data_IF_805306635440
#
_entry.id   IF_805306635440
#
_cell.length_a   1.000
_cell.length_b   1.000
_cell.length_c   1.000
_cell.angle_alpha   90.00
_cell.angle_beta   90.00
_cell.angle_gamma   90.00
#
_symmetry.space_group_name_H-M   'P 1'
#
loop_
_entity.id
_entity.type
_entity.pdbx_description
1 polymer ?
#
# COMPACT_ATOMS: atom_id res chain seq x y z
N UNK A 1 -8.32 -6.39 -16.31
CA UNK A 1 -8.14 -4.81 -15.13
C UNK A 1 -9.10 -3.81 -15.78
N UNK A 2 -9.57 -2.39 -15.16
CA UNK A 2 -10.15 -1.34 -15.03
C UNK A 2 -9.03 -0.54 -15.60
N UNK A 3 -9.51 0.40 -16.25
CA UNK A 3 -8.18 1.02 -17.01
C UNK A 3 -7.23 2.41 -16.17
N UNK A 4 -7.73 2.40 -14.95
CA UNK A 4 -7.08 3.47 -13.89
C UNK A 4 -6.16 2.25 -12.76
N UNK A 5 -6.37 1.56 -12.64
CA UNK A 5 -5.33 0.35 -11.82
C UNK A 5 -4.08 -0.26 -12.68
N UNK A 6 -3.03 0.09 -12.22
CA UNK A 6 -2.05 -0.73 -13.35
C UNK A 6 -1.09 -1.42 -11.97
N UNK A 7 -0.68 -2.41 -12.21
CA UNK A 7 0.17 -3.65 -11.68
C UNK A 7 1.96 -3.28 -12.08
N UNK A 8 2.38 -3.07 -10.84
CA UNK A 8 3.61 -3.86 -10.95
C UNK A 8 4.23 -5.08 -9.82
N UNK A 9 4.57 -5.86 -9.78
CA UNK A 9 5.18 -6.73 -9.31
C UNK A 9 6.38 -7.08 -8.94
N UNK A 10 6.71 -6.18 -7.66
CA UNK A 10 8.38 -5.69 -7.04
C UNK A 10 8.37 -6.36 -5.81
N UNK A 11 9.98 -6.09 -5.83
CA UNK A 11 10.39 -6.67 -4.58
C UNK A 11 10.66 -8.34 -4.27
N UNK A 12 11.01 -8.78 -3.26
CA UNK A 12 11.77 -9.78 -3.16
C UNK A 12 10.28 -10.91 -2.96
N UNK A 13 9.39 -10.67 -2.64
CA UNK A 13 8.10 -11.42 -2.63
C UNK A 13 7.28 -11.43 -3.81
N UNK A 14 7.50 -10.48 -4.66
CA UNK A 14 6.51 -9.72 -5.84
C UNK A 14 5.33 -9.63 -5.67
N UNK A 15 5.47 -8.51 -4.20
CA UNK A 15 4.76 -7.84 -4.17
C UNK A 15 3.76 -7.04 -5.51
N UNK A 16 2.29 -7.19 -5.20
CA UNK A 16 1.49 -6.30 -6.44
C UNK A 16 1.23 -4.98 -5.64
N UNK A 17 2.33 -4.23 -6.06
CA UNK A 17 2.45 -2.88 -6.14
C UNK A 17 1.55 -2.24 -7.17
N UNK A 18 0.63 -1.43 -6.82
CA UNK A 18 -0.67 -0.67 -7.31
C UNK A 18 -0.10 0.48 -7.47
N UNK A 19 -0.77 1.11 -9.02
CA UNK A 19 -0.62 2.75 -9.47
C UNK A 19 -1.90 2.92 -9.77
N UNK A 20 -2.58 3.79 -8.81
CA UNK A 20 -3.82 4.23 -8.74
C UNK A 20 -3.60 5.33 -10.18
N UNK A 21 -4.32 5.00 -11.01
CA UNK A 21 -4.19 6.76 -12.17
C UNK A 21 -5.33 7.80 -11.94
N UNK A 22 -5.04 8.87 -11.58
CA UNK A 22 -5.78 9.63 -11.09
C UNK A 22 -6.01 11.18 -12.51
N UNK A 23 -5.18 11.12 -12.84
CA UNK A 23 -5.39 11.73 -14.14
C UNK A 23 -4.63 10.93 -15.88
N UNK A 24 -4.36 11.74 -16.48
CA UNK A 24 -3.84 10.72 -17.90
C UNK A 24 -2.14 10.91 -17.33
N UNK A 25 -1.82 11.85 -16.39
CA UNK A 25 -0.31 11.70 -15.90
C UNK A 25 -0.25 11.52 -14.22
N UNK A 26 -0.93 12.07 -13.79
CA UNK A 26 -0.90 12.03 -12.24
C UNK A 26 -1.33 10.68 -11.20
N UNK A 27 -0.28 9.87 -10.85
CA UNK A 27 -0.97 8.85 -10.10
C UNK A 27 -0.59 8.73 -8.31
N UNK A 28 -1.19 7.91 -7.79
CA UNK A 28 -0.43 7.71 -6.21
C UNK A 28 0.03 5.89 -6.94
N UNK A 29 1.53 5.33 -5.79
CA UNK A 29 1.63 4.22 -5.79
C UNK A 29 1.00 3.82 -4.21
N UNK A 30 0.77 2.07 -4.34
CA UNK A 30 0.65 1.71 -3.36
C UNK A 30 1.64 0.53 -3.38
N UNK A 31 1.82 0.55 -1.86
CA UNK A 31 3.32 -0.80 -1.46
C UNK A 31 4.21 -0.83 -2.34
N UNK A 32 5.44 0.03 -2.46
CA UNK A 32 6.04 -0.05 -3.38
C UNK A 32 7.16 -0.63 -2.79
N UNK A 33 7.34 -1.91 -2.90
CA UNK A 33 8.76 -2.78 -2.84
C UNK A 33 9.79 -2.98 -3.54
N UNK A 34 9.98 -2.39 -4.47
CA UNK A 34 11.47 -2.82 -5.22
C UNK A 34 12.46 -1.79 -4.71
N UNK A 35 13.59 -2.27 -4.39
CA UNK A 35 14.44 -2.14 -3.91
C UNK A 35 15.86 -2.78 -4.29
N UNK A 36 17.21 -2.24 -3.82
CA UNK A 36 18.34 -2.66 -4.27
C UNK A 36 18.42 -4.63 -3.91
N UNK A 37 17.90 -4.66 -2.72
CA UNK A 37 18.03 -5.96 -1.70
C UNK A 37 17.51 -7.01 -2.74
N UNK A 38 16.53 -6.74 -3.76
CA UNK A 38 15.66 -7.60 -4.57
C UNK A 38 16.27 -7.35 -6.30
N UNK A 39 17.24 -6.27 -5.82
CA UNK A 39 17.48 -6.29 -7.42
C UNK A 39 16.34 -5.43 -8.33
N UNK A 40 15.38 -4.56 -8.28
CA UNK A 40 14.54 -3.56 -8.92
C UNK A 40 14.10 -2.50 -8.45
N UNK A 41 15.10 -1.81 -7.77
CA UNK A 41 14.95 -0.92 -7.38
C UNK A 41 14.81 0.14 -8.23
N UNK A 42 15.02 -0.35 -9.49
CA UNK A 42 14.63 1.11 -10.84
C UNK A 42 13.06 0.70 -11.57
N UNK A 43 12.58 -0.63 -10.76
CA UNK A 43 11.39 -0.93 -12.02
C UNK A 43 10.28 -0.19 -11.63
N UNK A 44 9.80 0.17 -10.98
CA UNK A 44 8.87 1.69 -10.22
C UNK A 44 9.25 2.68 -11.08
N UNK A 45 10.20 3.26 -11.20
CA UNK A 45 10.99 4.64 -11.77
C UNK A 45 11.08 4.67 -13.07
N UNK A 46 11.83 3.87 -13.69
CA UNK A 46 11.60 2.82 -15.08
C UNK A 46 9.59 2.94 -15.82
N UNK A 47 9.63 2.13 -14.80
CA UNK A 47 7.46 2.20 -15.41
C UNK A 47 7.13 3.79 -15.72
N UNK A 48 7.34 4.27 -14.48
CA UNK A 48 6.81 5.96 -14.39
C UNK A 48 7.33 7.24 -15.80
N UNK A 49 8.28 6.73 -16.03
CA UNK A 49 8.68 7.55 -16.49
C UNK A 49 8.92 7.16 -17.96
N UNK A 50 8.95 5.98 -18.37
CA UNK A 50 8.16 5.29 -19.85
C UNK A 50 6.91 5.40 -20.05
N UNK A 51 5.65 5.68 -19.05
CA UNK A 51 4.79 6.28 -19.35
C UNK A 51 4.17 7.45 -18.76
N UNK A 52 5.37 8.34 -19.09
CA UNK A 52 4.76 9.70 -18.44
C UNK A 52 4.19 9.83 -17.50
N UNK A 53 4.41 9.08 -16.43
CA UNK A 53 3.43 9.49 -15.21
C UNK A 53 4.69 9.75 -13.93
N UNK A 54 3.72 10.71 -12.81
CA UNK A 54 3.71 11.70 -12.02
C UNK A 54 3.26 11.27 -10.84
N UNK A 55 4.25 10.41 -9.70
CA UNK A 55 3.84 10.04 -8.47
C UNK A 55 3.71 11.26 -7.73
N UNK A 56 1.97 11.23 -7.04
CA UNK A 56 1.94 12.88 -6.26
C UNK A 56 1.96 11.99 -4.85
N UNK A 57 1.47 11.18 -4.84
CA UNK A 57 1.65 10.30 -3.73
C UNK A 57 2.24 8.55 -3.22
N UNK A 58 1.96 8.34 -2.56
CA UNK A 58 3.02 6.89 -1.78
C UNK A 58 2.12 6.77 -0.84
N UNK A 59 1.02 5.58 -1.13
CA UNK A 59 0.35 5.24 0.08
C UNK A 59 0.82 3.48 0.67
N UNK A 60 1.21 3.48 1.86
CA UNK A 60 1.14 2.09 2.69
C UNK A 60 -0.29 1.57 3.14
N UNK A 61 -0.15 0.21 2.82
CA UNK A 61 -1.70 0.06 3.27
C UNK A 61 -1.31 -0.55 4.76
N UNK A 62 -0.06 -0.70 4.90
CA UNK A 62 0.69 -1.37 6.23
C UNK A 62 2.07 -1.19 6.36
N UNK A 63 3.16 -1.45 7.26
CA UNK A 63 4.35 -1.00 7.40
C UNK A 63 5.29 -2.39 7.44
N UNK A 64 4.95 -3.64 7.22
CA UNK A 64 5.94 -4.80 6.87
C UNK A 64 7.11 -4.42 5.66
N UNK A 65 8.06 -4.71 5.73
CA UNK A 65 9.14 -4.55 5.09
C UNK A 65 9.36 -4.44 3.67
N UNK A 66 8.63 -5.81 3.27
CA UNK A 66 8.08 -5.79 2.05
C UNK A 66 7.89 -5.34 1.15
N UNK A 67 6.56 -4.33 1.57
CA UNK A 67 5.66 -3.20 0.98
C UNK A 67 6.15 -1.74 1.02
N UNK A 68 7.22 -1.63 2.13
CA UNK A 68 8.09 -0.17 1.92
C UNK A 68 9.28 -0.20 1.69
N UNK A 69 10.05 -0.91 1.33
CA UNK A 69 11.50 -0.75 1.15
C UNK A 69 11.51 -0.19 -0.24
N UNK A 70 10.66 0.26 -1.27
CA UNK A 70 11.06 0.82 -2.21
C UNK A 70 10.57 2.41 -2.02
N UNK A 71 9.92 2.93 -0.35
CA UNK A 71 10.09 4.29 -0.05
C UNK A 71 10.96 5.06 -0.45
N UNK A 72 12.23 4.94 0.02
CA UNK A 72 13.40 5.34 -0.35
C UNK A 72 14.20 5.99 -1.11
N UNK A 73 14.03 5.21 -2.23
CA UNK A 73 14.28 5.28 -3.35
C UNK A 73 13.49 6.26 -4.31
N UNK A 74 12.09 6.07 -3.85
CA UNK A 74 11.18 7.05 -4.61
C UNK A 74 11.36 8.06 -4.44
N UNK A 75 11.56 8.36 -3.39
CA UNK A 75 11.04 9.93 -2.21
C UNK A 75 12.57 10.84 -3.12
N UNK A 76 13.93 9.77 -2.81
CA UNK A 76 14.79 10.27 -3.51
C UNK A 76 15.01 10.91 -5.10
N UNK A 77 13.93 10.38 -5.84
CA UNK A 77 14.09 11.13 -7.33
C UNK A 77 12.36 11.75 -7.26
N UNK A 78 11.49 11.61 -6.37
CA UNK A 78 10.49 12.29 -6.57
C UNK A 78 10.39 13.08 -4.83
N UNK A 79 11.05 13.93 -4.77
CA UNK A 79 11.24 14.86 -3.74
C UNK A 79 9.82 15.44 -3.04
N UNK A 80 8.75 16.29 -4.24
CA UNK A 80 7.67 16.36 -3.63
C UNK A 80 6.50 15.44 -3.36
N UNK A 81 6.88 14.05 -3.69
CA UNK A 81 5.94 12.79 -3.37
C UNK A 81 5.76 12.71 -2.32
N UNK A 82 4.80 12.65 -1.96
CA UNK A 82 4.31 12.55 -0.37
C UNK A 82 4.13 11.13 -0.17
N UNK A 83 4.16 10.78 1.36
CA UNK A 83 4.46 9.24 1.73
C UNK A 83 3.25 9.17 2.61
N UNK A 84 1.91 8.37 2.82
CA UNK A 84 1.31 8.37 3.81
C UNK A 84 1.03 6.86 4.10
N UNK A 85 0.67 6.87 5.26
CA UNK A 85 0.25 5.75 6.54
C UNK A 85 -0.75 5.89 7.49
N UNK A 86 -1.12 4.46 7.95
CA UNK A 86 -2.26 4.80 9.08
C UNK A 86 -1.18 4.92 10.31
N UNK A 87 -1.87 6.03 10.92
CA UNK A 87 -0.91 6.60 12.52
C UNK A 87 -0.59 5.75 12.85
N UNK A 88 -1.17 4.41 13.42
CA UNK A 88 -0.76 3.13 14.25
C UNK A 88 0.78 2.48 13.92
N UNK A 89 1.14 2.52 12.33
CA UNK A 89 1.94 1.83 11.75
C UNK A 89 3.34 2.83 11.46
N UNK A 90 2.88 4.20 11.33
CA UNK A 90 3.32 5.47 11.10
C UNK A 90 5.40 4.71 11.59
N UNK A 91 5.48 4.70 12.97
CA UNK A 91 7.12 4.37 13.34
C UNK A 91 7.72 3.55 12.52
N UNK A 92 7.20 1.92 12.48
CA UNK A 92 7.62 0.83 11.75
C UNK A 92 7.72 1.51 10.35
N UNK A 93 7.56 2.13 9.93
CA UNK A 93 7.79 2.34 8.14
C UNK A 93 8.29 3.64 8.37
N UNK A 94 8.96 4.25 8.33
CA UNK A 94 9.35 5.55 9.47
C UNK A 94 11.01 5.19 9.60
N UNK A 95 11.79 5.97 9.71
CA UNK A 95 13.08 5.98 10.58
C UNK A 95 13.30 5.06 11.76
N UNK A 96 12.32 4.30 12.74
CA UNK A 96 12.39 3.29 13.16
C UNK A 96 12.39 1.91 12.84
N UNK A 97 12.02 1.97 11.36
CA UNK A 97 11.57 0.63 10.91
C UNK A 97 12.96 -0.52 11.05
N UNK A 98 13.65 -0.41 10.46
CA UNK A 98 14.94 -1.12 10.86
C UNK A 98 14.74 -1.79 12.35
N UNK A 99 14.89 -0.63 13.88
CA UNK A 99 14.75 -1.13 14.95
C UNK A 99 13.74 -2.13 15.45
N UNK A 100 12.58 -1.96 14.49
CA UNK A 100 11.10 -2.73 15.24
C UNK A 100 11.00 -3.98 14.21
N UNK A 101 11.70 -4.11 13.08
CA UNK A 101 11.16 -4.80 12.09
C UNK A 101 12.76 -5.96 11.90
N UNK A 102 14.11 -5.74 12.36
CA UNK A 102 15.34 -6.67 12.42
C UNK A 102 15.09 -7.69 12.77
N UNK A 103 14.48 -7.78 14.11
CA UNK A 103 13.99 -9.06 14.66
C UNK A 103 13.08 -10.30 14.17
N UNK A 104 11.66 -9.57 13.35
CA UNK A 104 11.41 -10.63 12.35
C UNK A 104 12.16 -10.73 11.03
N UNK A 105 12.54 -10.02 10.71
CA UNK A 105 13.77 -10.11 9.29
C UNK A 105 14.84 -11.59 9.74
N UNK A 106 15.23 -11.03 10.98
CA UNK A 106 16.21 -12.24 11.23
C UNK A 106 15.92 -13.31 11.83
N UNK A 107 14.37 -13.53 12.27
CA UNK A 107 13.89 -15.29 12.82
C UNK A 107 13.65 -15.65 11.31
N UNK A 108 13.06 -15.04 10.33
CA UNK A 108 12.79 -15.45 8.62
C UNK A 108 13.88 -15.57 8.01
N UNK A 109 15.50 -15.14 8.79
CA UNK A 109 16.55 -15.60 8.06
C UNK A 109 17.13 -14.78 6.83
N UNK A 110 16.13 -13.46 6.81
CA UNK A 110 16.24 -12.23 5.63
C UNK A 110 16.84 -11.24 6.22
N UNK A 111 17.96 -11.19 7.03
CA UNK A 111 19.21 -10.53 7.40
C UNK A 111 19.43 -9.65 6.38
N UNK A 112 19.92 -10.08 5.25
CA UNK A 112 20.15 -9.08 4.07
C UNK A 112 19.29 -8.15 3.89
N UNK A 113 17.94 -8.33 4.37
CA UNK A 113 17.05 -7.10 3.84
C UNK A 113 17.13 -6.31 4.61
N UNK A 114 17.86 -6.26 5.57
CA UNK A 114 17.50 -5.20 6.98
C UNK A 114 18.20 -3.34 6.41
N UNK A 115 19.32 -3.64 5.62
CA UNK A 115 19.70 -2.37 4.98
C UNK A 115 18.68 -1.58 4.23
N UNK A 116 17.51 -2.46 3.44
CA UNK A 116 16.58 -1.65 2.92
C UNK A 116 16.05 -1.32 3.84
N UNK A 117 15.56 -1.35 5.05
CA UNK A 117 14.82 -0.49 6.26
C UNK A 117 15.39 0.88 6.21
N UNK A 118 17.19 1.12 6.43
CA UNK A 118 17.87 1.98 6.63
C UNK A 118 17.29 3.48 6.35
N UNK A 119 17.00 4.43 6.86
CA UNK A 119 17.10 5.70 6.68
C UNK A 119 16.08 5.97 5.92
N UNK A 120 14.75 5.16 5.85
CA UNK A 120 13.45 5.35 5.47
C UNK A 120 13.05 6.77 5.28
N UNK A 121 12.33 7.19 4.69
CA UNK A 121 11.97 8.75 5.05
C UNK A 121 10.93 8.71 6.16
N UNK A 122 10.75 10.05 6.45
CA UNK A 122 9.78 10.69 6.83
C UNK A 122 8.33 10.08 6.45
N UNK A 123 7.57 10.31 7.37
CA UNK A 123 5.66 10.16 7.13
C UNK A 123 5.42 11.35 6.68
N UNK A 124 4.57 11.66 5.52
CA UNK A 124 4.39 13.18 5.47
C UNK A 124 2.82 13.17 5.61
N UNK A 125 1.58 12.34 5.53
CA UNK A 125 0.37 12.05 6.13
C UNK A 125 0.01 10.54 7.04
N UNK A 126 -0.73 11.37 8.19
CA UNK A 126 -1.00 10.43 8.58
C UNK A 126 -2.77 10.31 8.41
N UNK A 127 -3.58 8.54 8.40
CA UNK A 127 -4.78 8.40 8.05
C UNK A 127 -4.94 8.30 9.56
N UNK A 128 -6.77 8.02 9.77
CA UNK A 128 -7.07 7.14 11.21
C UNK A 128 -8.06 6.04 10.38
N UNK A 129 -8.64 5.97 9.01
CA UNK A 129 -9.07 4.84 8.65
C UNK A 129 -10.12 5.52 8.17
N UNK A 130 -11.26 6.36 8.19
CA UNK A 130 -12.59 7.27 7.58
C UNK A 130 -12.15 8.67 6.34
N UNK A 131 -11.23 8.68 6.51
CA UNK A 131 -10.96 9.56 5.16
C UNK A 131 -10.91 9.19 3.80
N UNK A 132 -10.88 10.36 3.14
CA UNK A 132 -10.51 9.83 1.35
C UNK A 132 -9.33 10.22 1.17
N UNK A 133 -8.96 9.99 -0.11
CA UNK A 133 -7.32 10.48 -0.76
C UNK A 133 -6.95 11.97 -0.48
N UNK A 134 -8.26 12.93 -0.79
CA UNK A 134 -8.53 14.48 -0.40
C UNK A 134 -6.79 14.96 0.69
N UNK A 135 -6.54 14.36 1.38
CA UNK A 135 -5.28 14.66 2.22
C UNK A 135 -4.04 15.26 0.92
N UNK A 136 -4.06 14.28 0.09
CA UNK A 136 -2.72 14.28 -1.00
C UNK A 136 -3.62 15.73 -1.87
N UNK A 137 -4.43 16.49 -1.90
CA UNK A 137 -4.70 17.71 -2.82
C UNK A 137 -3.78 18.78 -2.91
N UNK A 138 -3.43 19.25 -3.67
CA UNK A 138 -2.57 20.61 -3.88
C UNK A 138 -2.94 21.55 -4.96
N UNK A 139 -2.76 22.71 -5.31
CA UNK A 139 -3.31 23.86 -6.42
C UNK A 139 -2.33 23.01 -7.87
N UNK A 140 -2.04 22.59 -7.53
CA UNK A 140 -1.23 22.09 -9.26
C UNK A 140 -1.73 20.63 -9.96
N UNK A 141 -2.55 20.13 -8.68
CA UNK A 141 -3.31 19.38 -9.42
C UNK A 141 -4.58 19.44 -10.69
N UNK A 142 -4.75 18.30 -11.22
CA UNK A 142 -5.80 18.19 -12.31
C UNK A 142 -6.89 18.73 -11.84
N UNK A 143 -7.95 19.18 -12.30
CA UNK A 143 -9.28 18.15 -11.63
C UNK A 143 -9.66 17.26 -11.25
N UNK A 144 -9.14 16.66 -12.40
CA UNK A 144 -9.80 15.33 -12.57
C UNK A 144 -8.80 14.35 -11.79
N UNK A 145 -7.79 14.81 -11.49
CA UNK A 145 -7.18 14.21 -10.10
C UNK A 145 -7.45 14.54 -8.94
N UNK A 146 -7.99 15.60 -8.71
CA UNK A 146 -8.59 16.07 -7.28
C UNK A 146 -9.90 14.73 -6.99
N UNK A 147 -11.03 15.19 -8.37
CA UNK A 147 -12.32 14.18 -8.14
C UNK A 147 -11.48 12.99 -7.81
N UNK A 148 -10.74 12.14 -8.22
CA UNK A 148 -10.29 11.12 -8.17
C UNK A 148 -9.65 10.48 -6.61
N UNK A 149 -8.61 11.38 -6.15
CA UNK A 149 -8.70 11.80 -4.78
C UNK A 149 -10.11 11.14 -4.16
N UNK A 150 -11.21 11.95 -4.29
CA UNK A 150 -12.39 12.09 -3.51
C UNK A 150 -13.17 10.58 -3.69
N UNK A 151 -12.43 9.82 -4.50
CA UNK A 151 -13.41 8.32 -5.30
C UNK A 151 -12.99 7.50 -4.23
N UNK A 152 -11.54 7.72 -4.19
CA UNK A 152 -11.36 6.65 -2.98
C UNK A 152 -11.18 6.69 -1.54
N UNK A 153 -11.99 6.17 -0.52
CA UNK A 153 -12.00 6.12 1.04
C UNK A 153 -10.90 4.92 1.54
N UNK A 154 -10.15 5.45 2.67
CA UNK A 154 -9.08 4.55 3.38
C UNK A 154 -10.33 3.60 4.57
N UNK A 155 -10.36 2.74 4.48
CA UNK A 155 -11.19 1.62 5.90
C UNK A 155 -9.95 1.05 6.28
N UNK A 156 -9.55 1.66 8.05
CA UNK A 156 -9.08 0.76 9.23
C UNK A 156 -9.37 -0.97 8.86
N UNK A 157 -8.77 -1.38 9.08
CA UNK A 157 -8.53 -2.57 8.77
C UNK A 157 -7.64 -3.39 9.69
N UNK A 158 -7.76 -2.99 10.77
CA UNK A 158 -6.34 -4.10 12.20
C UNK A 158 -6.53 -5.16 11.76
N UNK A 159 -5.33 -6.02 12.26
CA UNK A 159 -5.69 -7.30 12.42
C UNK A 159 -4.23 -7.82 12.05
N UNK A 160 -3.97 -7.70 10.97
CA UNK A 160 -2.35 -8.18 9.95
C UNK A 160 -0.87 -7.16 10.65
N UNK A 161 -1.19 -5.86 10.96
CA UNK A 161 -0.63 -5.12 11.51
C UNK A 161 -1.94 -4.21 12.48
N UNK A 162 -1.21 -3.19 13.21
CA UNK A 162 -2.78 -2.45 14.46
C UNK A 162 -2.66 -1.28 13.07
N UNK A 163 -2.11 -1.05 12.20
CA UNK A 163 -2.81 0.27 11.20
C UNK A 163 -2.80 -0.22 9.97
N UNK A 164 -3.26 -1.06 9.67
CA UNK A 164 -3.49 -2.14 8.33
C UNK A 164 -4.26 -1.26 7.51
N UNK A 165 -4.29 -0.87 6.46
CA UNK A 165 -5.76 0.25 5.67
C UNK A 165 -6.00 -0.89 4.65
N UNK A 166 -7.43 -0.43 4.29
CA UNK A 166 -7.77 -0.65 2.79
C UNK A 166 -7.92 0.29 2.16
N UNK A 167 -8.10 0.07 0.65
CA UNK A 167 -8.49 1.39 -0.28
C UNK A 167 -9.46 1.08 -1.05
N UNK A 168 -10.92 1.83 -0.97
CA UNK A 168 -11.95 1.44 -1.64
C UNK A 168 -12.47 2.82 -2.25
N UNK A 169 -12.19 2.13 -4.07
CA UNK A 169 -13.41 3.01 -5.06
C UNK A 169 -14.81 2.52 -4.75
N UNK A 170 -16.09 3.00 -4.14
CA UNK A 170 -16.80 2.41 -4.91
C UNK A 170 -17.57 2.89 -6.28
N UNK A 171 -17.25 3.84 -6.64
CA UNK A 171 -17.61 4.23 -8.33
C UNK A 171 -17.04 2.83 -8.69
N UNK A 172 -15.56 2.61 -8.91
CA UNK A 172 -15.37 1.21 -10.14
C UNK A 172 -15.39 0.07 -8.80
N UNK A 173 -15.86 -0.04 -7.74
CA UNK A 173 -16.24 -1.64 -7.13
C UNK A 173 -14.96 -1.78 -7.34
N UNK A 174 -13.78 -1.40 -6.85
CA UNK A 174 -12.64 -1.84 -6.30
C UNK A 174 -12.26 -1.80 -4.86
N UNK A 175 -11.10 -2.59 -4.30
CA UNK A 175 -10.26 -2.77 -3.28
C UNK A 175 -9.01 -3.18 -3.31
N UNK A 176 -8.17 -2.07 -2.68
CA UNK A 176 -6.90 -2.58 -2.57
C UNK A 176 -6.64 -2.88 -1.31
N UNK A 177 -6.81 -4.27 -1.02
CA UNK A 177 -6.82 -4.66 0.46
C UNK A 177 -5.44 -5.01 1.34
N UNK A 178 -4.47 -4.52 0.25
CA UNK A 178 -2.61 -5.18 0.89
C UNK A 178 -3.12 -5.82 1.87
N UNK A 179 -2.41 -6.70 3.06
CA UNK A 179 -2.42 -8.33 3.73
C UNK A 179 -3.81 -8.05 4.51
N UNK A 180 -4.62 -7.34 4.25
CA UNK A 180 -6.17 -7.92 4.66
C UNK A 180 -6.65 -9.25 4.38
N UNK A 181 -6.53 -9.24 3.06
CA UNK A 181 -7.74 -10.18 2.38
C UNK A 181 -6.78 -10.49 0.91
N UNK A 182 -6.70 -11.56 0.90
CA UNK A 182 -5.76 -12.65 0.15
C UNK A 182 -7.39 -13.58 -0.86
N UNK A 183 -6.94 -13.96 -1.83
CA UNK A 183 -8.07 -15.21 -2.38
C UNK A 183 -8.21 -16.33 -1.50
N UNK A 184 -9.11 -16.27 -1.17
CA UNK A 184 -10.14 -17.77 -0.21
C UNK A 184 -8.70 -17.65 1.09
N UNK A 185 -8.67 -16.33 1.47
CA UNK A 185 -7.25 -16.50 2.21
C UNK A 185 -7.40 -15.02 2.82
N UNK A 186 -6.57 -14.77 4.28
CA UNK A 186 -6.07 -13.50 5.12
C UNK A 186 -4.80 -13.44 5.13
N UNK A 187 -4.42 -12.16 5.52
CA UNK A 187 -3.09 -12.15 6.07
C UNK A 187 -3.00 -12.47 7.62
N UNK A 188 -1.79 -12.58 7.79
CA UNK A 188 -1.09 -13.86 9.12
C UNK A 188 -1.19 -12.97 10.42
N UNK A 189 -1.61 -13.47 11.57
CA UNK A 189 -1.98 -12.16 12.55
C UNK A 189 -0.97 -12.82 13.57
N UNK A 190 0.38 -13.41 13.47
CA UNK A 190 0.98 -14.39 14.55
C UNK A 190 2.59 -13.43 14.47
N UNK A 191 2.81 -12.13 13.46
CA UNK A 191 3.41 -11.50 13.57
C UNK A 191 3.61 -9.96 14.93
N UNK A 192 4.84 -9.44 15.34
CA UNK A 192 4.30 -8.26 16.28
C UNK A 192 3.56 -7.26 16.02
N UNK A 193 2.67 -7.10 16.69
CA UNK A 193 1.04 -6.23 16.23
C UNK A 193 0.11 -6.94 15.48
N UNK A 194 0.37 -8.40 15.47
CA UNK A 194 -0.83 -8.96 14.81
C UNK A 194 -2.25 -9.80 15.55
N UNK A 195 -3.01 -9.27 15.65
CA UNK A 195 -4.51 -9.58 16.34
C UNK A 195 -5.14 -10.64 15.75
N UNK A 196 -5.27 -12.10 15.63
CA UNK A 196 -6.44 -12.68 14.96
C UNK A 196 -7.78 -12.23 15.32
N UNK A 197 -8.50 -11.81 16.88
CA UNK A 197 -9.59 -11.47 16.93
C UNK A 197 -9.76 -10.19 16.58
N UNK A 198 -9.17 -9.40 16.23
CA UNK A 198 -9.07 -8.12 15.39
C UNK A 198 -9.35 -8.47 13.76
N UNK A 199 -8.77 -9.09 13.36
CA UNK A 199 -8.81 -9.75 11.87
C UNK A 199 -9.99 -10.14 11.29
N UNK A 200 -10.69 -11.26 12.79
CA UNK A 200 -12.06 -11.62 12.56
C UNK A 200 -13.17 -10.50 12.07
N UNK A 201 -13.13 -9.67 13.10
CA UNK A 201 -13.92 -8.46 13.41
C UNK A 201 -13.99 -7.65 12.14
N UNK A 202 -12.60 -7.77 11.19
CA UNK A 202 -12.00 -6.85 10.19
C UNK A 202 -12.93 -7.36 8.62
N UNK A 203 -12.75 -8.29 9.05
CA UNK A 203 -13.44 -9.20 7.69
C UNK A 203 -14.59 -9.61 7.95
N UNK A 204 -15.44 -9.55 8.69
CA UNK A 204 -16.84 -9.25 9.01
C UNK A 204 -17.03 -8.32 8.47
N UNK A 205 -16.78 -7.16 9.39
CA UNK A 205 -16.78 -5.98 8.74
C UNK A 205 -16.66 -5.60 7.03
N UNK A 206 -15.83 -6.06 6.58
CA UNK A 206 -15.83 -6.14 5.14
C UNK A 206 -16.84 -6.77 4.73
N UNK A 207 -17.29 -7.96 4.71
CA UNK A 207 -18.31 -8.86 4.36
C UNK A 207 -19.81 -8.07 4.24
N UNK A 208 -20.03 -7.07 5.39
CA UNK A 208 -21.15 -6.63 5.62
C UNK A 208 -21.09 -4.78 4.67
N UNK A 209 -20.36 -4.29 4.58
CA UNK A 209 -20.08 -3.19 4.33
C UNK A 209 -19.75 -3.10 2.83
N UNK A 210 -18.88 -3.89 2.00
CA UNK A 210 -18.26 -3.89 0.70
C UNK A 210 -19.27 -4.49 -0.04
N UNK A 211 -19.81 -4.27 -0.94
CA UNK A 211 -20.45 -4.90 -1.99
C UNK A 211 -19.56 -5.80 -2.57
N UNK A 212 -20.60 -7.15 -2.61
CA UNK A 212 -20.04 -8.65 -2.88
C UNK A 212 -19.41 -8.66 -4.42
N UNK A 213 -19.47 -7.93 -5.25
CA UNK A 213 -19.51 -7.68 -6.73
C UNK A 213 -17.71 -6.88 -6.97
N UNK A 214 -17.49 -6.32 -5.48
CA UNK A 214 -16.30 -5.65 -5.58
C UNK A 214 -15.03 -6.23 -5.47
N UNK A 215 -14.17 -5.94 -6.95
CA UNK A 215 -13.05 -6.63 -7.10
C UNK A 215 -11.81 -6.40 -6.03
N UNK A 216 -11.23 -7.50 -5.74
CA UNK A 216 -10.15 -7.48 -4.88
C UNK A 216 -9.00 -7.33 -5.17
N UNK A 217 -7.86 -6.33 -5.15
CA UNK A 217 -6.59 -6.11 -5.31
C UNK A 217 -5.77 -6.64 -3.99
N UNK A 218 -5.63 -7.57 -3.29
CA UNK A 218 -4.40 -7.97 -2.58
C UNK A 218 -2.68 -7.41 -2.48
N UNK A 219 -2.24 -7.17 -1.99
CA UNK A 219 -0.59 -7.29 -1.89
C UNK A 219 0.17 -8.39 -2.56
N UNK A 220 -0.60 -9.26 -1.80
CA UNK A 220 0.14 -10.59 -2.65
C UNK A 220 -0.86 -11.55 -3.70
N UNK A 221 -0.28 -12.42 -4.61
CA UNK A 221 -0.60 -13.52 -5.19
C UNK A 221 -1.66 -13.15 -6.33
N UNK A 222 -2.47 -14.08 -6.38
CA UNK A 222 -3.84 -13.91 -7.55
C UNK A 222 -4.59 -12.18 -6.89
N UNK A 223 -5.48 -12.17 -8.18
CA UNK A 223 -5.85 -10.31 -7.77
C UNK A 223 -6.76 -10.79 -8.66
N UNK A 224 -8.16 -9.50 -8.58
CA UNK A 224 -9.10 -9.13 -9.99
C UNK A 224 -10.12 -10.13 -9.95
N UNK A 225 -10.60 -10.37 -8.41
CA UNK A 225 -11.73 -11.32 -8.22
C UNK A 225 -12.63 -10.61 -7.38
N UNK A 226 -13.72 -11.24 -7.60
CA UNK A 226 -14.68 -10.53 -6.50
C UNK A 226 -15.06 -10.85 -5.35
N UNK A 227 -15.55 -10.09 -4.52
CA UNK A 227 -15.64 -10.31 -3.18
C UNK A 227 -16.32 -11.67 -2.40
N UNK A 228 -17.19 -12.14 -3.64
CA UNK A 228 -18.37 -12.99 -3.20
C UNK A 228 -17.60 -14.22 -3.49
N UNK A 229 -16.37 -14.61 -3.96
CA UNK A 229 -15.85 -15.50 -3.93
C UNK A 229 -14.49 -15.72 -3.16
N UNK A 230 -14.38 -15.01 -1.86
CA UNK A 230 -13.52 -14.87 -0.89
C UNK A 230 -14.56 -15.42 0.16
#
# INVERSE_FOLDING_TARGET
MKNNLLLLQTGIFNINTWIIKLSENEVIIVDPASCKESHDEMKIINFLNKNNLLPIGIILTHCHFDHIAGTKILKEHFPNCKIAIHDLDKDAASQNAKQMQENILNSMSFDFFISALENLPNIDITFLGNETLNAFTSPELSSQAIEQLNNWKIIHTPGHTPGGICLFNKNEKQLISGDTLFYQSYGRTDLPGGNHSQMMKTLSSIKESIPSDTLIYPGHDYFDFPLSEW
#
